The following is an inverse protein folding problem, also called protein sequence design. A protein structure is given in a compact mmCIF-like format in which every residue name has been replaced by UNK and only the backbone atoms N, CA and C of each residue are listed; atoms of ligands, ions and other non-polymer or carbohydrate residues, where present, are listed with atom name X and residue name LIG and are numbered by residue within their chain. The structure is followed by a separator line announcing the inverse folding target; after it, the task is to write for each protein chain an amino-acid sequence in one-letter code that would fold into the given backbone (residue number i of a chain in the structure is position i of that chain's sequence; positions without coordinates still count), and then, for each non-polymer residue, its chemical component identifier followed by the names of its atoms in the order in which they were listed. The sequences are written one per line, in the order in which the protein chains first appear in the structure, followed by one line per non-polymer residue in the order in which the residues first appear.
data_IF_996881833368
#
_entry.id   IF_996881833368
#
_cell.length_a   1.000
_cell.length_b   1.000
_cell.length_c   1.000
_cell.angle_alpha   90.00
_cell.angle_beta   90.00
_cell.angle_gamma   90.00
#
_symmetry.space_group_name_H-M   'P 1'
#
loop_
_entity.id
_entity.type
_entity.pdbx_description
1 polymer ?
#
# COMPACT_ATOMS: atom_id res chain seq x y z
N UNK A 1 24.25 -25.75 45.40
CA UNK A 1 23.64 -24.63 44.29
C UNK A 1 23.12 -24.30 43.10
N UNK A 2 23.70 -25.43 42.25
CA UNK A 2 24.02 -25.34 40.76
C UNK A 2 22.33 -25.79 40.06
N UNK A 3 21.39 -26.36 40.22
CA UNK A 3 20.11 -26.57 39.89
C UNK A 3 19.18 -24.83 39.96
N UNK A 4 19.59 -24.28 40.35
CA UNK A 4 18.93 -22.88 39.65
C UNK A 4 19.37 -22.19 38.45
N UNK A 5 20.32 -22.47 37.97
CA UNK A 5 21.20 -22.18 36.80
C UNK A 5 20.16 -23.10 35.40
N UNK A 6 19.41 -23.96 36.03
CA UNK A 6 18.66 -24.78 34.29
C UNK A 6 17.43 -24.37 34.37
N UNK A 7 16.82 -23.21 35.44
CA UNK A 7 15.30 -22.84 35.66
C UNK A 7 15.25 -21.95 34.27
N UNK A 8 16.19 -21.02 33.89
CA UNK A 8 15.99 -20.08 32.73
C UNK A 8 15.81 -21.25 31.62
N UNK A 9 16.49 -22.19 31.29
CA UNK A 9 16.22 -22.98 30.05
C UNK A 9 15.40 -23.51 29.70
N UNK A 10 14.16 -23.93 30.91
CA UNK A 10 12.95 -24.72 30.34
C UNK A 10 12.05 -24.07 30.57
N UNK A 11 12.44 -22.33 31.02
CA UNK A 11 11.17 -21.31 30.87
C UNK A 11 10.80 -20.55 29.23
N UNK A 12 11.34 -20.95 28.40
CA UNK A 12 11.76 -20.48 26.94
C UNK A 12 10.88 -21.64 26.04
N UNK A 13 9.94 -22.39 26.23
CA UNK A 13 9.64 -23.77 25.78
C UNK A 13 7.92 -23.59 25.33
N UNK A 14 7.24 -22.49 25.86
CA UNK A 14 6.02 -22.29 25.50
C UNK A 14 5.95 -21.36 24.06
N UNK A 15 6.64 -22.69 23.30
CA UNK A 15 5.92 -22.98 21.65
C UNK A 15 4.62 -22.18 21.96
N UNK A 16 3.93 -21.11 22.06
CA UNK A 16 2.59 -20.88 21.61
C UNK A 16 2.10 -21.79 20.53
N UNK A 17 0.92 -23.41 21.46
CA UNK A 17 0.96 -24.52 20.69
C UNK A 17 0.18 -24.25 19.35
N UNK A 18 0.44 -23.66 18.33
CA UNK A 18 0.32 -23.15 16.83
C UNK A 18 0.78 -24.41 16.30
N UNK A 19 0.21 -25.29 15.94
CA UNK A 19 0.89 -26.73 14.84
C UNK A 19 1.38 -26.10 13.65
N UNK A 20 2.27 -26.53 13.26
CA UNK A 20 2.50 -26.28 11.55
C UNK A 20 1.65 -26.04 10.61
N UNK A 21 0.44 -27.03 10.85
CA UNK A 21 -0.44 -26.66 10.00
C UNK A 21 -1.30 -25.23 10.10
N UNK A 22 -1.85 -24.98 11.52
CA UNK A 22 -2.40 -23.74 11.68
C UNK A 22 -1.33 -22.35 11.52
N UNK A 23 -0.11 -23.02 11.09
CA UNK A 23 0.61 -21.91 10.31
C UNK A 23 0.88 -21.72 9.14
N UNK A 24 0.92 -23.00 8.57
CA UNK A 24 0.34 -22.69 7.18
C UNK A 24 -0.38 -22.04 6.69
N UNK A 25 -1.77 -22.64 7.18
CA UNK A 25 -2.79 -21.87 7.26
C UNK A 25 -3.01 -20.26 6.94
N UNK A 26 -1.90 -19.58 8.42
CA UNK A 26 -2.63 -17.95 8.50
C UNK A 26 -1.88 -18.00 7.31
N UNK A 27 -0.65 -18.50 6.77
CA UNK A 27 0.41 -17.60 5.81
C UNK A 27 -0.56 -17.56 4.63
N UNK A 28 -1.12 -19.01 3.91
CA UNK A 28 -1.89 -18.66 3.10
C UNK A 28 -2.95 -17.92 2.84
N UNK A 29 -3.84 -17.80 3.75
CA UNK A 29 -4.91 -16.79 4.37
C UNK A 29 -4.43 -15.38 4.60
N UNK A 30 -3.46 -14.91 4.56
CA UNK A 30 -2.66 -13.75 4.40
C UNK A 30 -2.26 -13.45 3.43
N UNK A 31 -1.68 -13.93 2.57
CA UNK A 31 -1.27 -14.27 1.26
C UNK A 31 -2.64 -13.86 0.59
N UNK A 32 -3.62 -14.66 0.54
CA UNK A 32 -4.91 -14.44 -0.37
C UNK A 32 -5.40 -13.02 0.25
N UNK A 33 -5.67 -12.41 1.43
CA UNK A 33 -6.21 -11.10 2.04
C UNK A 33 -4.96 -10.24 1.21
N UNK A 34 -3.71 -10.79 1.19
CA UNK A 34 -2.90 -9.22 0.06
C UNK A 34 -3.06 -9.49 -1.29
N UNK A 35 -3.21 -10.58 -1.57
CA UNK A 35 -3.60 -10.59 -3.00
C UNK A 35 -4.87 -9.69 -3.32
N UNK A 36 -5.55 -10.18 -2.50
CA UNK A 36 -7.26 -9.35 -2.50
C UNK A 36 -7.28 -7.99 -2.58
N UNK A 37 -6.21 -7.31 -1.13
CA UNK A 37 -5.91 -5.67 -0.79
C UNK A 37 -4.99 -5.44 -2.48
N UNK A 38 -4.54 -5.32 -2.77
CA UNK A 38 -3.15 -5.30 -3.72
C UNK A 38 -4.13 -5.32 -5.16
N UNK A 39 -5.15 -6.52 -5.83
CA UNK A 39 -6.06 -6.64 -6.89
C UNK A 39 -6.60 -5.46 -6.46
N UNK A 40 -7.83 -5.47 -5.58
CA UNK A 40 -8.99 -4.48 -5.40
C UNK A 40 -8.24 -3.04 -5.21
N UNK A 41 -7.01 -2.65 -4.61
CA UNK A 41 -6.12 -1.24 -4.63
C UNK A 41 -6.23 -0.97 -6.37
N UNK A 42 -5.51 -1.75 -6.92
CA UNK A 42 -5.38 -1.66 -8.56
C UNK A 42 -6.38 -1.25 -9.20
N UNK A 43 -7.61 -2.09 -8.88
CA UNK A 43 -8.57 -2.10 -10.16
C UNK A 43 -9.08 -0.85 -9.61
N UNK A 44 -9.02 -0.31 -8.47
CA UNK A 44 -9.83 1.00 -7.97
C UNK A 44 -8.97 2.19 -8.74
N UNK A 45 -7.30 2.07 -8.55
CA UNK A 45 -6.62 3.00 -9.21
C UNK A 45 -7.01 3.06 -11.15
N UNK A 46 -6.68 1.86 -11.61
CA UNK A 46 -7.43 1.39 -12.76
C UNK A 46 -8.37 2.76 -13.51
N UNK A 47 -9.59 1.93 -12.37
CA UNK A 47 -11.17 2.61 -12.85
C UNK A 47 -11.18 4.26 -12.69
N UNK A 48 -10.35 4.48 -11.66
CA UNK A 48 -10.27 6.04 -11.12
C UNK A 48 -9.36 6.69 -12.40
N UNK A 49 -8.39 6.44 -12.96
CA UNK A 49 -7.59 6.85 -13.49
C UNK A 49 -8.11 7.24 -14.80
N UNK A 50 -8.59 5.80 -15.40
CA UNK A 50 -9.16 5.82 -16.48
C UNK A 50 -10.51 7.01 -16.78
N UNK A 51 -11.03 7.57 -15.84
CA UNK A 51 -12.24 8.80 -15.39
C UNK A 51 -11.32 10.28 -15.32
N UNK A 52 -10.29 10.18 -15.64
CA UNK A 52 -9.49 11.07 -15.50
C UNK A 52 -8.52 11.24 -16.74
N UNK A 53 -8.36 10.37 -17.93
CA UNK A 53 -7.66 10.17 -18.76
C UNK A 53 -5.79 10.69 -18.51
N UNK A 54 -5.66 10.02 -17.64
CA UNK A 54 -4.42 9.98 -17.02
C UNK A 54 -3.84 8.38 -17.35
N UNK A 55 -3.06 8.03 -17.44
CA UNK A 55 -2.36 6.81 -17.89
C UNK A 55 -2.36 5.45 -16.44
N UNK A 56 -3.76 5.16 -16.52
CA UNK A 56 -4.48 4.36 -15.87
C UNK A 56 -3.81 2.71 -16.03
N UNK A 57 -3.04 2.37 -16.83
CA UNK A 57 -2.08 1.10 -16.84
C UNK A 57 -0.64 1.41 -15.87
N UNK A 58 -0.08 2.49 -15.86
CA UNK A 58 1.24 2.42 -15.35
C UNK A 58 0.17 2.96 -13.79
N UNK A 59 -0.18 3.79 -13.35
CA UNK A 59 -1.17 4.00 -12.17
C UNK A 59 -1.44 2.59 -11.05
N UNK A 60 -2.00 1.64 -12.04
CA UNK A 60 -2.67 0.28 -11.75
C UNK A 60 -1.38 -0.50 -11.44
N UNK A 61 -1.03 -0.80 -12.24
CA UNK A 61 0.07 -1.58 -12.12
C UNK A 61 1.36 -1.36 -11.05
N UNK A 62 1.88 0.00 -11.13
CA UNK A 62 2.73 0.92 -10.49
C UNK A 62 2.07 0.17 -8.53
N UNK A 63 0.75 0.66 -8.30
CA UNK A 63 0.22 0.63 -7.07
C UNK A 63 0.17 -0.99 -7.05
N UNK A 64 -0.94 -1.63 -7.31
CA UNK A 64 -0.64 -3.05 -7.30
C UNK A 64 0.63 -3.79 -7.00
N UNK A 65 1.51 -3.76 -7.92
CA UNK A 65 2.55 -4.50 -7.84
C UNK A 65 3.66 -4.51 -6.36
N UNK A 66 3.45 -2.82 -6.22
CA UNK A 66 4.58 -2.18 -4.69
C UNK A 66 3.42 -2.64 -3.98
N UNK A 67 2.17 -2.76 -3.16
CA UNK A 67 1.26 -3.65 -2.70
C UNK A 67 1.57 -4.43 -2.13
N UNK A 68 1.64 -5.56 -3.19
CA UNK A 68 1.94 -7.12 -3.13
C UNK A 68 2.89 -6.95 -2.52
N UNK A 69 4.62 -6.62 -3.47
CA UNK A 69 5.72 -7.13 -3.22
C UNK A 69 6.31 -6.36 -2.11
N UNK A 70 6.25 -5.02 -2.31
CA UNK A 70 6.67 -4.12 -0.99
C UNK A 70 5.79 -3.59 -0.54
N UNK A 71 4.87 -4.02 0.85
CA UNK A 71 3.62 -3.37 1.46
C UNK A 71 3.55 -2.09 1.83
N UNK A 72 4.76 -1.70 2.70
CA UNK A 72 4.93 -0.60 3.38
C UNK A 72 4.87 0.85 2.05
N UNK A 73 6.11 0.34 1.17
CA UNK A 73 6.08 1.18 -0.35
C UNK A 73 4.53 1.55 -0.63
N UNK A 74 4.06 0.02 -1.13
CA UNK A 74 2.81 0.38 -2.24
C UNK A 74 1.76 1.07 -1.28
N UNK A 75 1.68 1.29 -0.13
CA UNK A 75 1.16 2.03 0.92
C UNK A 75 1.37 3.87 0.46
N UNK A 76 2.46 3.97 0.78
CA UNK A 76 2.95 4.84 0.12
C UNK A 76 2.55 5.67 -1.11
N UNK A 77 2.67 4.69 -2.13
CA UNK A 77 2.62 4.60 -3.72
C UNK A 77 0.78 4.99 -4.12
N UNK A 78 -0.01 4.44 -3.42
CA UNK A 78 -1.40 4.55 -3.10
C UNK A 78 -2.06 6.07 -2.58
N UNK A 79 -1.22 6.30 -1.79
CA UNK A 79 -1.36 8.10 -0.67
C UNK A 79 -0.67 9.05 -1.91
N UNK A 80 -0.10 8.89 -2.42
CA UNK A 80 0.79 9.63 -3.39
C UNK A 80 0.17 9.88 -4.76
N UNK A 81 -0.33 8.70 -5.22
CA UNK A 81 -1.58 8.59 -6.51
C UNK A 81 -2.60 9.36 -6.13
N UNK A 82 -3.27 9.76 -4.41
CA UNK A 82 -4.43 9.58 -4.17
C UNK A 82 -4.29 12.02 -3.90
N UNK A 83 -3.25 11.77 -3.88
CA UNK A 83 -2.24 13.24 -3.68
C UNK A 83 -2.31 13.61 -5.22
N UNK A 84 -1.84 13.06 -5.92
CA UNK A 84 -1.45 14.05 -7.29
C UNK A 84 -2.87 13.56 -8.11
N UNK A 85 -3.64 12.81 -7.98
CA UNK A 85 -5.10 12.98 -8.39
C UNK A 85 -5.92 13.97 -8.56
N UNK A 86 -5.67 14.69 -7.11
CA UNK A 86 -6.35 16.13 -7.25
C UNK A 86 -5.89 17.23 -7.28
N UNK A 87 -4.44 17.53 -7.88
CA UNK A 87 -4.31 18.41 -8.35
C UNK A 87 -4.79 18.43 -10.16
N UNK A 88 -4.87 17.86 -10.98
CA UNK A 88 -5.01 17.92 -11.72
C UNK A 88 -6.64 18.51 -12.07
N UNK A 89 -7.37 19.16 -11.21
CA UNK A 89 -8.37 19.95 -11.18
C UNK A 89 -8.29 21.41 -10.98
N UNK A 90 -7.01 22.07 -10.51
CA UNK A 90 -6.62 22.82 -10.12
C UNK A 90 -6.30 23.56 -11.51
N UNK A 91 -6.92 23.96 -12.29
CA UNK A 91 -6.42 24.96 -13.55
C UNK A 91 -6.69 26.24 -12.44
N UNK A 92 -5.67 27.50 -12.18
CA UNK A 92 -5.86 28.00 -12.29
C UNK A 92 -5.84 29.14 -13.19
N UNK A 93 -7.20 30.03 -12.78
CA UNK A 93 -6.94 31.44 -13.78
C UNK A 93 -6.14 31.89 -13.28
N UNK A 94 -4.80 32.13 -14.08
CA UNK A 94 -3.89 33.32 -14.20
C UNK A 94 -4.26 34.29 -14.43
N UNK A 95 -4.91 34.88 -13.63
CA UNK A 95 -5.88 36.17 -13.44
C UNK A 95 -4.29 37.54 -13.44
N UNK A 96 -4.13 37.91 -14.48
CA UNK A 96 -2.64 38.64 -14.31
C UNK A 96 -2.59 39.37 -15.71
N UNK A 97 -3.43 39.33 -16.62
CA UNK A 97 -2.91 40.07 -18.07
C UNK A 97 -3.90 41.75 -17.70
N UNK A 98 -3.19 42.41 -16.91
CA UNK A 98 -3.53 43.56 -16.77
C UNK A 98 -2.73 43.88 -18.08
N UNK A 99 -4.08 44.20 -19.23
CA UNK A 99 -3.53 45.34 -20.30
C UNK A 99 -3.43 46.58 -19.33
N UNK A 100 -1.71 47.21 -19.63
CA UNK A 100 -1.29 48.23 -19.41
C UNK A 100 -0.66 48.88 -20.53
N UNK A 101 -0.62 49.66 -21.48
CA UNK A 101 0.55 50.45 -22.50
C UNK A 101 0.17 50.57 -23.48
N UNK A 102 -1.02 50.94 -23.91
CA UNK A 102 -1.60 51.64 -25.50
C UNK A 102 -2.64 52.94 -25.26
N UNK A 103 -2.30 54.24 -24.54
CA UNK A 103 -2.59 55.58 -25.07
C UNK A 103 -1.65 56.18 -25.29
#
# INVERSE_FOLDING_TARGET
MSQYALLPLQAGGETTGIDGTTMLIAMVIGFIIGVVIAVGAAYWVYKDATKRENNELAWAIGVGALLFLFFPIGVIALIAYVILRSDETTTEPMTGETASGEW
#
